data_IF_754747585408
#
_entry.id   IF_754747585408
#
_cell.length_a   1.000
_cell.length_b   1.000
_cell.length_c   1.000
_cell.angle_alpha   90.00
_cell.angle_beta   90.00
_cell.angle_gamma   90.00
#
_symmetry.space_group_name_H-M   'P 1'
#
loop_
_entity.id
_entity.type
_entity.pdbx_description
1 polymer ?
#
# COMPACT_ATOMS: atom_id res chain seq x y z
N UNK A 1 -3.91 20.96 -5.84
CA UNK A 1 -4.88 19.68 -6.23
C UNK A 1 -3.52 18.01 -6.00
N UNK A 2 -4.04 17.44 -4.74
CA UNK A 2 -3.85 16.06 -4.82
C UNK A 2 -4.87 15.35 -5.63
N UNK A 3 -4.40 14.92 -6.47
CA UNK A 3 -5.26 13.46 -7.03
C UNK A 3 -5.13 12.80 -6.34
N UNK A 4 -6.12 12.33 -5.51
CA UNK A 4 -6.27 11.39 -4.58
C UNK A 4 -7.24 10.27 -4.65
N UNK A 5 -7.70 10.13 -5.83
CA UNK A 5 -8.49 9.17 -5.85
C UNK A 5 -8.29 8.24 -6.88
N UNK A 6 -7.12 7.57 -6.34
CA UNK A 6 -6.98 6.03 -6.88
C UNK A 6 -7.08 4.84 -6.09
N UNK A 7 -7.72 3.95 -6.81
CA UNK A 7 -8.17 2.85 -5.67
C UNK A 7 -7.17 1.79 -5.76
N UNK A 8 -6.80 1.47 -4.67
CA UNK A 8 -5.76 0.20 -4.48
C UNK A 8 -6.63 -1.09 -3.98
N UNK A 9 -5.92 -2.12 -4.76
CA UNK A 9 -6.11 -3.42 -3.76
C UNK A 9 -4.54 -3.92 -2.81
N UNK A 10 -4.71 -4.03 -1.83
CA UNK A 10 -3.12 -4.76 -1.35
C UNK A 10 -3.45 -6.23 -1.07
N UNK A 11 -2.17 -6.79 -1.36
CA UNK A 11 -1.86 -8.47 -1.39
C UNK A 11 -0.74 -8.58 -0.13
N UNK A 12 -1.27 -10.02 0.88
CA UNK A 12 0.33 -10.02 1.77
C UNK A 12 0.68 -10.59 0.98
N UNK A 13 1.98 -10.34 0.83
CA UNK A 13 3.42 -11.27 0.24
C UNK A 13 4.22 -11.75 1.07
N UNK A 14 4.60 -13.12 0.81
CA UNK A 14 5.59 -13.71 1.74
C UNK A 14 7.10 -13.35 1.10
N UNK A 15 6.76 -13.04 0.16
CA UNK A 15 8.60 -12.68 -0.95
C UNK A 15 8.36 -11.34 -1.55
N UNK A 16 9.16 -10.99 -1.50
CA UNK A 16 9.04 -9.36 -2.13
C UNK A 16 10.18 -9.64 -3.27
N UNK A 17 9.84 -9.41 -4.57
CA UNK A 17 10.65 -9.50 -5.77
C UNK A 17 11.79 -8.78 -5.32
N UNK A 18 13.18 -8.77 -5.92
CA UNK A 18 14.07 -7.76 -6.01
C UNK A 18 14.22 -6.32 -5.99
N UNK A 19 13.40 -6.51 -7.27
CA UNK A 19 12.66 -5.34 -8.16
C UNK A 19 11.50 -4.17 -7.48
N UNK A 20 11.45 -4.81 -6.63
CA UNK A 20 10.57 -4.06 -5.85
C UNK A 20 10.78 -2.51 -4.89
N UNK A 21 10.09 -1.31 -4.97
CA UNK A 21 10.61 -0.55 -3.90
C UNK A 21 9.33 -1.26 -2.66
N UNK A 22 10.35 -0.90 -1.56
CA UNK A 22 9.77 -0.90 -0.04
C UNK A 22 9.46 -0.44 0.61
N UNK A 23 8.64 0.34 1.02
CA UNK A 23 8.36 1.23 1.71
C UNK A 23 8.10 0.78 3.45
N UNK A 24 8.79 1.50 4.41
CA UNK A 24 8.17 1.32 5.47
C UNK A 24 6.56 2.40 5.94
N UNK A 25 5.99 1.54 6.62
CA UNK A 25 4.94 1.78 7.26
C UNK A 25 4.97 3.99 7.99
N UNK A 26 5.97 3.68 8.60
CA UNK A 26 6.20 5.51 9.33
C UNK A 26 7.22 6.21 8.26
N UNK A 27 7.08 5.77 7.16
CA UNK A 27 7.66 6.92 5.76
C UNK A 27 6.42 7.49 5.41
N UNK A 28 5.35 6.72 5.10
CA UNK A 28 3.81 6.79 4.56
C UNK A 28 3.55 8.35 5.32
N UNK A 29 3.07 8.97 4.85
CA UNK A 29 1.58 10.21 4.59
C UNK A 29 0.84 9.60 5.63
N UNK A 30 0.00 9.76 6.68
CA UNK A 30 -1.00 9.65 7.47
C UNK A 30 -2.05 8.90 6.43
N UNK A 31 -2.12 9.83 5.43
CA UNK A 31 -3.64 9.09 4.70
C UNK A 31 -3.23 7.83 4.28
N UNK A 32 -1.86 7.72 3.50
CA UNK A 32 -1.36 6.34 2.69
C UNK A 32 -1.44 5.55 4.78
N UNK A 33 -0.85 5.61 5.23
CA UNK A 33 -1.17 4.79 6.90
C UNK A 33 -2.71 4.31 7.00
N UNK A 34 -3.10 4.97 7.13
CA UNK A 34 -5.07 5.02 7.54
C UNK A 34 -5.41 3.78 6.19
N UNK A 35 -5.22 4.16 4.63
CA UNK A 35 -5.49 2.96 3.96
C UNK A 35 -5.08 1.98 3.89
N UNK A 36 -3.47 2.05 4.79
CA UNK A 36 -3.00 0.37 4.86
C UNK A 36 -3.53 -0.16 5.58
N UNK A 37 -3.63 0.61 6.96
CA UNK A 37 -4.29 0.31 8.41
C UNK A 37 -5.63 -0.71 8.33
N UNK A 38 -6.32 -0.17 7.11
CA UNK A 38 -7.77 -0.32 7.06
C UNK A 38 -7.75 -1.62 5.89
N UNK A 39 -6.80 -1.39 5.24
CA UNK A 39 -6.81 -2.74 4.13
C UNK A 39 -5.81 -4.31 5.18
N UNK A 40 -4.96 -3.85 5.88
CA UNK A 40 -4.36 -4.88 6.27
C UNK A 40 -5.11 -5.92 7.16
N UNK A 41 -5.27 -6.81 7.06
CA UNK A 41 -6.05 -7.70 7.67
C UNK A 41 -6.85 -8.15 6.93
N UNK A 42 -7.99 -7.81 6.07
CA UNK A 42 -8.59 -8.39 5.21
C UNK A 42 -8.43 -7.85 3.58
N UNK A 43 -8.92 -8.71 2.91
CA UNK A 43 -8.32 -8.73 0.98
C UNK A 43 -9.90 -7.59 0.53
N UNK A 44 -9.27 -6.64 0.96
CA UNK A 44 -11.05 -5.43 0.26
C UNK A 44 -9.78 -4.57 -0.60
N UNK A 45 -10.45 -4.10 -1.94
CA UNK A 45 -9.94 -2.44 -2.53
C UNK A 45 -10.37 -1.14 -1.45
N UNK A 46 -9.24 -0.12 -1.21
CA UNK A 46 -9.58 0.63 -0.81
C UNK A 46 -9.14 2.13 -1.37
N UNK A 47 -9.86 2.87 -1.11
CA UNK A 47 -8.79 4.79 -1.53
C UNK A 47 -7.32 3.92 -1.48
N UNK A 48 -6.13 4.48 -2.52
CA UNK A 48 -5.13 4.86 -2.39
C UNK A 48 -5.01 6.50 -2.16
N UNK A 49 -4.70 6.40 -0.50
CA UNK A 49 -4.24 8.00 -0.52
C UNK A 49 -2.80 7.92 -0.01
N UNK A 50 -2.45 9.44 -0.92
CA UNK A 50 -0.94 9.45 -0.63
C UNK A 50 -0.01 8.85 -2.04
N UNK A 51 1.30 8.42 -2.27
CA UNK A 51 2.01 8.67 -2.78
C UNK A 51 2.72 7.29 -3.04
N UNK A 52 1.35 5.91 -3.21
CA UNK A 52 1.61 4.64 -3.34
C UNK A 52 1.57 4.43 -4.40
N UNK A 53 2.13 3.59 -5.49
CA UNK A 53 2.01 3.38 -6.86
C UNK A 53 2.01 1.60 -7.03
N UNK A 54 1.96 1.42 -8.49
CA UNK A 54 1.31 0.05 -8.79
C UNK A 54 2.65 -0.67 -8.23
N UNK A 55 2.77 -1.64 -7.46
CA UNK A 55 3.81 -2.89 -7.43
C UNK A 55 4.80 -2.12 -6.40
N UNK A 56 5.00 -1.34 -5.36
CA UNK A 56 4.90 -0.74 -4.54
C UNK A 56 5.01 -1.77 -3.08
N UNK A 57 5.80 -2.02 -2.39
CA UNK A 57 5.71 -2.96 -1.53
C UNK A 57 5.28 -2.50 0.52
N UNK A 58 4.60 -2.49 1.06
CA UNK A 58 4.20 -1.51 2.19
C UNK A 58 4.86 -2.72 3.36
N UNK A 59 5.46 -2.48 4.07
CA UNK A 59 6.42 -2.99 5.47
C UNK A 59 5.19 -2.36 6.56
N UNK A 60 4.50 -3.16 7.01
CA UNK A 60 3.89 -2.83 8.00
C UNK A 60 4.10 -4.37 9.69
N UNK A 61 3.05 -4.80 9.54
CA UNK A 61 3.44 -6.29 10.30
C UNK A 61 4.17 -7.09 9.16
N UNK A 62 3.37 -7.05 8.31
CA UNK A 62 4.00 -8.23 7.31
C UNK A 62 4.30 -7.19 5.81
N UNK A 63 4.45 -8.14 5.13
CA UNK A 63 4.58 -7.04 3.14
C UNK A 63 3.57 -7.30 2.94
N UNK A 64 3.14 -6.22 2.44
CA UNK A 64 1.90 -6.16 1.55
C UNK A 64 2.30 -5.41 0.13
N UNK A 65 1.83 -5.85 -0.85
CA UNK A 65 2.43 -5.69 -2.12
C UNK A 65 0.96 -4.45 -2.66
N UNK A 66 1.23 -3.66 -2.86
CA UNK A 66 0.58 -2.55 -3.77
C UNK A 66 -0.08 -2.99 -4.98
N UNK A 67 -1.57 -3.00 -5.23
CA UNK A 67 -1.79 -3.32 -6.64
C UNK A 67 -2.97 -1.75 -6.87
N UNK A 68 -2.63 -0.89 -8.01
CA UNK A 68 -3.08 -0.30 -8.50
C UNK A 68 -4.31 -0.68 -9.66
N UNK A 69 -5.42 0.18 -9.70
CA UNK A 69 -6.35 -0.55 -10.94
C UNK A 69 -6.74 0.52 -11.48
#
# INVERSE_FOLDING_TARGET
MCNTDKRIRIRRVGLIPDDTRVRHFDELDEDAQVAVRELAGRPQTGQALGDLDDGDVVKFTDYYQIRAR
#
